data_IF_549201950274
#
_entry.id   IF_549201950274
#
_cell.length_a   1.000
_cell.length_b   1.000
_cell.length_c   1.000
_cell.angle_alpha   90.00
_cell.angle_beta   90.00
_cell.angle_gamma   90.00
#
_symmetry.space_group_name_H-M   'P 1'
#
loop_
_entity.id
_entity.type
_entity.pdbx_description
1 polymer ?
2 non-polymer ?
3 non-polymer ?
4 non-polymer ?
5 non-polymer ?
6 non-polymer ?
7 non-polymer ?
8 water ?
#
# COMPACT_ATOMS: atom_id res chain seq x y z
N UNK A 13 -26.09 -5.34 1.65
CA UNK A 13 -25.63 -4.10 2.28
C UNK A 13 -24.16 -4.21 2.67
N UNK A 14 -23.79 -5.36 3.24
CA UNK A 14 -22.42 -5.56 3.66
C UNK A 14 -21.48 -5.68 2.46
N UNK A 15 -20.22 -5.32 2.69
CA UNK A 15 -19.22 -5.41 1.64
C UNK A 15 -18.97 -6.86 1.27
N UNK A 16 -18.90 -7.13 -0.04
CA UNK A 16 -18.61 -8.46 -0.57
C UNK A 16 -17.13 -8.48 -0.96
N UNK A 17 -16.30 -9.26 -0.29
CA UNK A 17 -14.88 -9.28 -0.62
C UNK A 17 -14.65 -9.79 -2.03
N UNK A 18 -13.83 -9.11 -2.81
CA UNK A 18 -13.47 -9.60 -4.15
C UNK A 18 -12.70 -10.91 -4.05
N UNK A 19 -12.56 -11.64 -5.15
CA UNK A 19 -11.76 -12.87 -5.13
C UNK A 19 -10.30 -12.56 -4.81
N UNK A 20 -9.62 -13.56 -4.28
CA UNK A 20 -8.23 -13.41 -3.87
C UNK A 20 -7.30 -13.39 -5.09
N UNK A 21 -6.29 -12.54 -5.02
CA UNK A 21 -5.26 -12.48 -6.06
C UNK A 21 -4.29 -13.63 -5.87
N UNK A 22 -3.47 -13.93 -6.88
CA UNK A 22 -2.54 -15.06 -6.74
C UNK A 22 -1.49 -14.81 -5.66
N UNK A 23 -1.14 -15.88 -4.97
CA UNK A 23 -0.06 -15.88 -3.98
C UNK A 23 0.96 -16.92 -4.40
N UNK A 24 2.22 -16.52 -4.47
CA UNK A 24 3.31 -17.40 -4.89
C UNK A 24 4.24 -17.65 -3.71
N UNK A 25 4.62 -18.93 -3.53
CA UNK A 25 5.53 -19.35 -2.48
C UNK A 25 6.73 -20.00 -3.16
N UNK A 26 7.64 -19.20 -3.72
CA UNK A 26 8.75 -19.77 -4.48
C UNK A 26 9.74 -20.49 -3.58
N UNK A 27 10.30 -21.58 -4.10
CA UNK A 27 11.39 -22.27 -3.42
C UNK A 27 12.66 -21.44 -3.52
N UNK A 28 13.72 -21.91 -2.86
CA UNK A 28 14.99 -21.19 -2.90
C UNK A 28 15.54 -21.09 -4.31
N UNK A 29 15.30 -22.11 -5.14
CA UNK A 29 15.72 -22.03 -6.53
C UNK A 29 14.86 -21.06 -7.32
N UNK A 30 13.56 -21.00 -7.01
CA UNK A 30 12.65 -20.07 -7.68
C UNK A 30 12.75 -18.64 -7.15
N UNK A 31 13.52 -18.43 -6.07
CA UNK A 31 13.64 -17.13 -5.42
C UNK A 31 14.96 -16.43 -5.77
N UNK A 32 15.52 -16.73 -6.95
CA UNK A 32 16.84 -16.22 -7.30
C UNK A 32 16.86 -14.69 -7.38
N UNK A 33 16.00 -14.12 -8.23
CA UNK A 33 15.96 -12.68 -8.40
C UNK A 33 14.55 -12.26 -8.82
N UNK A 34 14.11 -11.07 -8.44
CA UNK A 34 12.70 -10.70 -8.71
C UNK A 34 12.37 -10.53 -10.18
N UNK A 35 13.24 -9.90 -10.97
CA UNK A 35 12.91 -9.64 -12.36
C UNK A 35 12.70 -10.94 -13.15
N UNK A 36 13.56 -11.93 -12.93
CA UNK A 36 13.38 -13.22 -13.58
C UNK A 36 12.12 -13.93 -13.08
N UNK A 37 11.86 -13.84 -11.78
CA UNK A 37 10.68 -14.50 -11.21
C UNK A 37 9.39 -13.83 -11.67
N UNK A 38 9.36 -12.49 -11.65
CA UNK A 38 8.15 -11.78 -12.06
C UNK A 38 7.84 -12.03 -13.53
N UNK A 39 8.88 -12.12 -14.37
CA UNK A 39 8.66 -12.42 -15.77
C UNK A 39 8.04 -13.78 -16.01
N UNK A 40 8.33 -14.74 -15.13
CA UNK A 40 7.79 -16.09 -15.31
C UNK A 40 6.35 -16.19 -14.82
N UNK A 41 6.03 -15.53 -13.70
CA UNK A 41 4.65 -15.53 -13.20
C UNK A 41 3.77 -14.54 -13.94
N UNK A 42 4.34 -13.72 -14.82
CA UNK A 42 3.57 -12.70 -15.52
C UNK A 42 2.33 -13.21 -16.24
N UNK A 43 2.34 -14.33 -16.98
CA UNK A 43 1.10 -14.76 -17.67
C UNK A 43 -0.12 -14.86 -16.77
N UNK A 44 0.06 -15.23 -15.51
CA UNK A 44 -1.06 -15.27 -14.57
C UNK A 44 -1.24 -13.94 -13.85
N UNK A 45 -0.17 -13.38 -13.29
CA UNK A 45 -0.30 -12.20 -12.44
C UNK A 45 -0.75 -10.97 -13.21
N UNK A 46 -0.39 -10.86 -14.48
CA UNK A 46 -0.86 -9.71 -15.26
C UNK A 46 -2.36 -9.75 -15.52
N UNK A 47 -2.97 -10.93 -15.43
CA UNK A 47 -4.42 -11.05 -15.57
C UNK A 47 -5.17 -10.72 -14.30
N UNK A 48 -4.45 -10.52 -13.18
CA UNK A 48 -5.08 -10.09 -11.94
C UNK A 48 -4.61 -8.73 -11.46
N UNK A 49 -3.65 -8.12 -12.14
CA UNK A 49 -3.15 -6.81 -11.75
C UNK A 49 -2.16 -6.78 -10.61
N UNK A 50 -2.48 -7.47 -9.51
CA UNK A 50 -1.59 -7.57 -8.36
C UNK A 50 -1.36 -9.04 -8.04
N UNK A 51 -0.27 -9.30 -7.33
CA UNK A 51 0.01 -10.62 -6.81
C UNK A 51 0.85 -10.49 -5.55
N UNK A 52 0.81 -11.54 -4.73
CA UNK A 52 1.55 -11.59 -3.48
C UNK A 52 2.64 -12.64 -3.59
N UNK A 53 3.80 -12.35 -3.00
CA UNK A 53 4.95 -13.25 -3.06
C UNK A 53 5.45 -13.47 -1.63
N UNK A 54 5.42 -14.73 -1.19
CA UNK A 54 5.89 -15.09 0.13
C UNK A 54 7.30 -15.64 0.00
N UNK A 55 8.32 -14.96 0.52
CA UNK A 55 9.69 -15.47 0.42
C UNK A 55 9.83 -16.76 1.21
N UNK A 56 10.91 -17.52 0.98
CA UNK A 56 11.14 -18.72 1.80
C UNK A 56 11.19 -18.38 3.29
N UNK A 57 10.88 -19.38 4.11
CA UNK A 57 10.74 -19.15 5.54
C UNK A 57 12.02 -18.61 6.17
N UNK A 58 13.18 -19.02 5.65
CA UNK A 58 14.45 -18.60 6.22
C UNK A 58 14.87 -17.20 5.79
N UNK A 59 14.18 -16.59 4.82
CA UNK A 59 14.53 -15.25 4.34
C UNK A 59 13.83 -14.23 5.23
N UNK A 60 14.54 -13.71 6.22
CA UNK A 60 14.00 -12.75 7.19
C UNK A 60 15.00 -11.62 7.34
N UNK A 61 14.85 -10.54 6.56
CA UNK A 61 15.77 -9.42 6.69
C UNK A 61 15.51 -8.65 7.97
N UNK A 62 16.54 -8.08 8.58
CA UNK A 62 16.34 -7.27 9.79
C UNK A 62 15.87 -5.87 9.43
N UNK A 63 15.18 -5.25 10.39
CA UNK A 63 14.73 -3.88 10.23
C UNK A 63 15.91 -2.94 10.50
N UNK A 64 16.31 -2.17 9.48
CA UNK A 64 17.53 -1.38 9.54
C UNK A 64 17.28 0.12 9.53
N UNK A 65 16.10 0.55 9.96
CA UNK A 65 15.81 1.97 10.06
C UNK A 65 16.33 2.53 11.37
N UNK A 66 16.55 3.85 11.38
CA UNK A 66 16.96 4.54 12.59
C UNK A 66 15.72 4.85 13.43
N UNK A 67 15.37 3.91 14.31
CA UNK A 67 14.13 4.03 15.08
C UNK A 67 14.23 5.15 16.11
N UNK A 68 15.41 5.35 16.69
CA UNK A 68 15.55 6.36 17.74
C UNK A 68 15.27 7.76 17.23
N UNK A 69 15.70 8.07 16.00
CA UNK A 69 15.53 9.39 15.42
C UNK A 69 14.36 9.48 14.44
N UNK A 70 13.61 8.39 14.25
CA UNK A 70 12.53 8.38 13.27
C UNK A 70 11.41 9.30 13.75
N UNK A 71 11.23 10.42 13.05
CA UNK A 71 10.18 11.37 13.34
C UNK A 71 9.52 11.78 12.04
N UNK A 72 8.19 11.78 12.02
CA UNK A 72 7.45 12.12 10.83
C UNK A 72 6.17 12.85 11.20
N UNK A 73 5.49 13.37 10.19
CA UNK A 73 4.34 14.26 10.36
C UNK A 73 3.28 13.77 9.39
N UNK A 74 2.46 12.81 9.81
CA UNK A 74 1.56 12.12 8.87
C UNK A 74 0.41 13.01 8.40
N UNK A 75 -0.15 12.65 7.24
CA UNK A 75 -1.26 13.37 6.67
C UNK A 75 -2.58 12.93 7.30
N UNK A 76 -3.52 13.86 7.37
CA UNK A 76 -4.84 13.62 7.95
C UNK A 76 -5.76 13.13 6.85
N UNK A 77 -6.51 12.06 7.13
CA UNK A 77 -7.38 11.43 6.15
C UNK A 77 -8.80 11.34 6.71
N UNK A 78 -9.72 12.05 6.10
CA UNK A 78 -11.14 11.94 6.43
C UNK A 78 -11.76 10.92 5.48
N UNK A 79 -12.24 9.80 6.04
CA UNK A 79 -12.68 8.68 5.21
C UNK A 79 -13.82 9.07 4.29
N UNK A 80 -14.77 9.86 4.80
CA UNK A 80 -15.99 10.19 4.06
C UNK A 80 -15.94 11.57 3.41
N UNK A 81 -14.75 12.04 3.02
CA UNK A 81 -14.62 13.39 2.47
C UNK A 81 -15.37 13.55 1.15
N UNK A 82 -15.46 12.47 0.35
CA UNK A 82 -16.16 12.56 -0.93
C UNK A 82 -17.67 12.53 -0.75
N UNK A 83 -18.17 11.64 0.12
CA UNK A 83 -19.59 11.63 0.41
C UNK A 83 -20.01 12.84 1.25
N UNK A 84 -19.08 13.47 1.96
CA UNK A 84 -19.39 14.70 2.69
C UNK A 84 -19.68 15.86 1.75
N UNK A 85 -19.23 15.79 0.49
CA UNK A 85 -19.57 16.82 -0.49
C UNK A 85 -21.08 17.00 -0.56
N UNK A 86 -21.82 15.91 -0.73
CA UNK A 86 -23.29 15.85 -0.68
C UNK A 86 -23.73 14.40 -0.82
N UNK A 93 -16.47 25.11 10.15
CA UNK A 93 -15.61 25.59 9.09
C UNK A 93 -14.92 24.42 8.37
N UNK A 94 -14.78 24.55 7.06
CA UNK A 94 -14.14 23.52 6.26
C UNK A 94 -12.68 23.86 5.98
N UNK A 95 -11.78 22.94 6.35
CA UNK A 95 -10.37 23.15 6.14
C UNK A 95 -9.54 23.32 7.40
N UNK A 96 -10.17 23.38 8.58
CA UNK A 96 -9.44 23.49 9.84
C UNK A 96 -9.84 22.37 10.81
N UNK A 97 -10.27 21.22 10.29
CA UNK A 97 -10.74 20.14 11.15
C UNK A 97 -9.61 19.57 12.00
N UNK A 98 -8.46 19.32 11.40
CA UNK A 98 -7.34 18.72 12.13
C UNK A 98 -6.05 19.08 11.42
N UNK A 99 -5.11 19.66 12.17
CA UNK A 99 -3.82 20.00 11.61
C UNK A 99 -2.88 18.80 11.65
N UNK A 100 -1.87 18.84 10.78
CA UNK A 100 -0.93 17.74 10.67
C UNK A 100 0.16 17.92 11.73
N UNK A 101 0.34 16.90 12.56
CA UNK A 101 1.22 16.98 13.73
C UNK A 101 2.31 15.91 13.66
N UNK A 102 3.38 16.14 14.42
CA UNK A 102 4.56 15.29 14.39
C UNK A 102 4.43 14.14 15.39
N UNK A 103 4.84 12.94 14.97
CA UNK A 103 4.91 11.78 15.83
C UNK A 103 6.33 11.20 15.78
N UNK A 104 6.68 10.47 16.81
CA UNK A 104 7.75 9.51 16.70
C UNK A 104 7.16 8.17 16.23
N UNK A 105 8.05 7.27 15.81
CA UNK A 105 7.58 5.95 15.38
C UNK A 105 6.96 5.18 16.55
N UNK A 106 7.42 5.45 17.78
CA UNK A 106 6.81 4.82 18.95
C UNK A 106 5.48 5.46 19.29
N UNK A 107 5.42 6.80 19.30
CA UNK A 107 4.20 7.49 19.68
C UNK A 107 3.09 7.30 18.65
N UNK A 108 3.45 7.12 17.37
CA UNK A 108 2.43 6.82 16.37
C UNK A 108 1.82 5.45 16.60
N UNK A 109 2.64 4.47 16.97
CA UNK A 109 2.12 3.13 17.24
C UNK A 109 1.20 3.10 18.44
N UNK A 110 1.53 3.87 19.48
CA UNK A 110 0.66 3.95 20.65
C UNK A 110 -0.69 4.57 20.29
N UNK A 111 -0.67 5.65 19.52
CA UNK A 111 -1.93 6.25 19.03
C UNK A 111 -2.69 5.26 18.16
N UNK A 112 -1.99 4.57 17.25
CA UNK A 112 -2.65 3.68 16.31
C UNK A 112 -3.32 2.52 17.04
N UNK A 113 -2.60 1.87 17.96
CA UNK A 113 -3.17 0.75 18.70
C UNK A 113 -4.32 1.20 19.58
N UNK A 114 -4.19 2.37 20.22
CA UNK A 114 -5.27 2.88 21.05
C UNK A 114 -6.52 3.17 20.23
N UNK A 115 -6.34 3.75 19.03
CA UNK A 115 -7.48 4.05 18.18
C UNK A 115 -8.23 2.78 17.81
N UNK A 116 -7.52 1.76 17.35
CA UNK A 116 -8.17 0.55 16.85
C UNK A 116 -8.84 -0.22 17.98
N UNK A 117 -8.15 -0.39 19.11
CA UNK A 117 -8.74 -1.11 20.24
C UNK A 117 -9.98 -0.40 20.76
N UNK A 118 -9.95 0.94 20.79
CA UNK A 118 -11.11 1.69 21.26
C UNK A 118 -12.25 1.63 20.26
N UNK A 119 -11.93 1.67 18.95
CA UNK A 119 -12.98 1.68 17.95
C UNK A 119 -13.75 0.36 17.94
N UNK A 120 -13.05 -0.77 18.01
CA UNK A 120 -13.69 -2.07 17.95
C UNK A 120 -14.00 -2.68 19.30
N UNK A 121 -13.49 -2.09 20.39
CA UNK A 121 -13.70 -2.61 21.74
C UNK A 121 -13.11 -4.01 21.92
N UNK A 122 -11.95 -4.23 21.27
CA UNK A 122 -11.27 -5.52 21.31
C UNK A 122 -9.77 -5.25 21.27
N UNK A 123 -8.96 -6.21 21.71
CA UNK A 123 -7.51 -6.12 21.44
C UNK A 123 -7.26 -6.07 19.94
N UNK A 124 -6.21 -5.33 19.56
CA UNK A 124 -5.99 -5.04 18.14
C UNK A 124 -5.76 -6.31 17.34
N UNK A 125 -5.06 -7.29 17.93
CA UNK A 125 -4.74 -8.52 17.22
C UNK A 125 -5.93 -9.47 17.11
N UNK A 126 -7.05 -9.17 17.77
CA UNK A 126 -8.22 -10.04 17.73
C UNK A 126 -9.27 -9.58 16.72
N UNK A 127 -9.12 -8.39 16.13
CA UNK A 127 -10.10 -7.87 15.18
C UNK A 127 -9.92 -8.60 13.85
N UNK A 128 -10.95 -9.29 13.36
CA UNK A 128 -10.83 -10.01 12.09
C UNK A 128 -10.59 -9.04 10.93
N UNK A 129 -9.77 -9.48 9.98
CA UNK A 129 -9.48 -8.65 8.82
C UNK A 129 -10.74 -8.36 8.01
N UNK A 130 -11.69 -9.30 7.99
CA UNK A 130 -12.94 -9.07 7.28
C UNK A 130 -13.77 -7.98 7.95
N UNK A 131 -13.65 -7.82 9.26
CA UNK A 131 -14.44 -6.82 9.96
C UNK A 131 -13.90 -5.41 9.69
N UNK A 132 -12.58 -5.23 9.75
CA UNK A 132 -11.98 -3.94 9.40
C UNK A 132 -12.32 -3.58 7.97
N UNK A 133 -12.30 -4.57 7.07
CA UNK A 133 -12.61 -4.32 5.67
C UNK A 133 -14.06 -3.86 5.51
N UNK A 134 -15.00 -4.58 6.11
CA UNK A 134 -16.41 -4.19 6.01
C UNK A 134 -16.64 -2.82 6.63
N UNK A 135 -15.97 -2.54 7.76
CA UNK A 135 -16.19 -1.26 8.42
C UNK A 135 -15.56 -0.11 7.65
N UNK A 136 -14.39 -0.35 7.04
CA UNK A 136 -13.72 0.70 6.28
C UNK A 136 -14.62 1.21 5.15
N UNK A 137 -15.19 0.29 4.38
CA UNK A 137 -16.02 0.69 3.24
C UNK A 137 -17.37 1.25 3.67
N UNK A 138 -17.87 0.86 4.85
CA UNK A 138 -19.06 1.51 5.37
C UNK A 138 -18.78 2.95 5.76
N UNK A 139 -17.63 3.21 6.38
CA UNK A 139 -17.29 4.56 6.81
C UNK A 139 -17.00 5.47 5.63
N UNK A 140 -16.47 4.93 4.53
CA UNK A 140 -16.16 5.76 3.37
C UNK A 140 -17.42 6.38 2.80
N UNK A 141 -18.53 5.65 2.84
CA UNK A 141 -19.81 6.13 2.30
C UNK A 141 -20.76 6.62 3.39
N UNK A 142 -20.33 6.66 4.65
CA UNK A 142 -21.21 7.05 5.74
C UNK A 142 -21.31 8.58 5.81
N UNK A 143 -22.54 9.08 5.94
CA UNK A 143 -22.77 10.52 6.11
C UNK A 143 -23.07 10.89 7.56
N UNK A 144 -23.31 9.93 8.44
CA UNK A 144 -23.63 10.21 9.83
C UNK A 144 -22.43 10.06 10.75
N UNK A 145 -21.38 9.34 10.33
CA UNK A 145 -20.19 9.13 11.14
C UNK A 145 -18.98 9.66 10.39
N UNK A 146 -18.23 10.54 11.05
CA UNK A 146 -17.05 11.17 10.46
C UNK A 146 -15.81 10.63 11.18
N UNK A 147 -15.16 9.64 10.58
CA UNK A 147 -13.96 9.02 11.13
C UNK A 147 -12.75 9.63 10.45
N UNK A 148 -11.76 10.04 11.25
CA UNK A 148 -10.55 10.69 10.77
C UNK A 148 -9.35 9.93 11.30
N UNK A 149 -8.42 9.58 10.40
CA UNK A 149 -7.20 8.86 10.74
C UNK A 149 -6.01 9.59 10.16
N UNK A 150 -4.82 9.04 10.39
CA UNK A 150 -3.57 9.62 9.93
C UNK A 150 -2.72 8.56 9.26
N UNK A 151 -1.95 8.98 8.25
CA UNK A 151 -1.14 8.07 7.45
C UNK A 151 0.24 8.68 7.26
N UNK A 152 1.27 8.01 7.75
CA UNK A 152 2.64 8.42 7.49
C UNK A 152 3.07 7.98 6.10
N UNK A 153 2.64 8.71 5.08
CA UNK A 153 2.83 8.28 3.70
C UNK A 153 3.97 8.98 2.98
N UNK A 154 4.41 10.14 3.46
CA UNK A 154 5.45 10.93 2.80
C UNK A 154 6.75 10.78 3.58
N UNK A 155 7.40 9.62 3.44
CA UNK A 155 8.64 9.31 4.13
C UNK A 155 9.60 8.70 3.12
N UNK A 156 10.63 9.46 2.75
CA UNK A 156 11.66 8.94 1.85
C UNK A 156 12.65 8.10 2.64
N UNK A 157 13.15 7.04 1.99
CA UNK A 157 14.17 6.21 2.61
C UNK A 157 15.49 6.94 2.80
N UNK A 158 15.66 8.12 2.21
CA UNK A 158 16.86 8.92 2.41
C UNK A 158 16.83 9.71 3.71
N UNK A 159 15.67 9.84 4.35
CA UNK A 159 15.56 10.61 5.58
C UNK A 159 16.16 9.85 6.77
N UNK A 160 15.60 8.68 7.08
CA UNK A 160 16.04 7.89 8.22
C UNK A 160 16.56 6.52 7.82
N UNK A 161 16.88 6.31 6.54
CA UNK A 161 17.37 5.04 6.08
C UNK A 161 16.25 4.12 5.61
N UNK A 162 16.64 3.15 4.80
CA UNK A 162 15.70 2.15 4.32
C UNK A 162 15.43 1.11 5.40
N UNK A 163 14.27 0.46 5.31
CA UNK A 163 13.96 -0.66 6.19
C UNK A 163 14.88 -1.84 6.01
N UNK A 164 15.46 -2.01 4.81
CA UNK A 164 16.44 -3.04 4.49
C UNK A 164 17.83 -2.54 4.82
N UNK A 165 18.74 -3.44 5.19
CA UNK A 165 20.14 -3.04 5.36
C UNK A 165 20.73 -2.63 4.03
N UNK A 166 21.54 -1.57 4.06
CA UNK A 166 22.15 -1.01 2.86
C UNK A 166 23.61 -0.70 3.16
N UNK A 167 24.50 -1.18 2.31
CA UNK A 167 25.93 -0.86 2.45
C UNK A 167 26.18 0.60 2.12
N UNK A 168 25.64 1.50 2.94
CA UNK A 168 25.75 2.94 2.72
C UNK A 168 26.91 3.57 3.46
N UNK A 169 27.26 3.07 4.63
CA UNK A 169 28.29 3.67 5.46
C UNK A 169 27.77 4.54 6.57
N UNK A 170 26.46 4.75 6.66
CA UNK A 170 25.85 5.56 7.70
C UNK A 170 25.21 4.71 8.80
N UNK A 171 25.36 3.38 8.73
CA UNK A 171 24.80 2.50 9.74
C UNK A 171 25.55 1.18 9.70
N UNK A 172 25.75 0.58 10.88
CA UNK A 172 26.50 -0.67 10.97
C UNK A 172 25.70 -1.82 10.38
N UNK A 173 26.41 -2.70 9.68
CA UNK A 173 25.81 -3.88 9.06
C UNK A 173 26.54 -5.11 9.59
N UNK A 174 25.79 -6.01 10.23
CA UNK A 174 26.37 -7.22 10.76
C UNK A 174 26.62 -8.22 9.64
N UNK A 175 27.58 -9.15 9.84
CA UNK A 175 27.85 -10.14 8.78
C UNK A 175 26.66 -11.00 8.39
N UNK A 176 25.77 -11.33 9.35
CA UNK A 176 24.57 -12.10 9.05
C UNK A 176 23.53 -11.28 8.29
N UNK A 177 23.72 -9.98 8.17
CA UNK A 177 22.79 -9.10 7.45
C UNK A 177 23.32 -8.68 6.08
N UNK A 178 24.54 -9.05 5.73
CA UNK A 178 25.10 -8.64 4.44
C UNK A 178 24.37 -9.31 3.27
N UNK A 179 23.86 -10.53 3.47
CA UNK A 179 23.12 -11.19 2.41
C UNK A 179 21.86 -10.42 2.04
N UNK A 180 21.25 -9.73 3.00
CA UNK A 180 20.06 -8.93 2.72
C UNK A 180 20.41 -7.58 2.12
N UNK A 181 21.57 -7.04 2.45
CA UNK A 181 22.03 -5.80 1.82
C UNK A 181 22.35 -6.00 0.35
N UNK A 182 22.72 -7.23 -0.04
CA UNK A 182 23.07 -7.55 -1.41
C UNK A 182 21.98 -8.32 -2.15
N UNK A 183 20.89 -8.65 -1.47
CA UNK A 183 19.84 -9.45 -2.08
C UNK A 183 19.13 -8.67 -3.17
N UNK A 184 18.75 -9.37 -4.25
CA UNK A 184 17.98 -8.75 -5.30
C UNK A 184 16.58 -8.36 -4.87
N UNK A 185 16.07 -8.96 -3.80
CA UNK A 185 14.77 -8.61 -3.26
C UNK A 185 14.82 -7.44 -2.29
N UNK A 186 16.02 -6.98 -1.93
CA UNK A 186 16.16 -5.69 -1.28
C UNK A 186 15.69 -4.61 -2.25
N UNK A 187 14.69 -3.83 -1.82
CA UNK A 187 14.09 -2.86 -2.72
C UNK A 187 15.07 -1.77 -3.15
N UNK A 188 16.17 -1.59 -2.42
CA UNK A 188 17.21 -0.66 -2.84
C UNK A 188 18.04 -1.17 -4.00
N UNK A 189 17.92 -2.47 -4.33
CA UNK A 189 18.67 -3.07 -5.42
C UNK A 189 17.81 -3.36 -6.64
N UNK A 190 16.61 -2.76 -6.72
CA UNK A 190 15.75 -2.95 -7.87
C UNK A 190 16.17 -1.99 -8.99
N UNK A 191 16.07 -2.43 -10.25
CA UNK A 191 16.38 -1.52 -11.36
C UNK A 191 15.29 -0.46 -11.52
N UNK A 192 15.70 0.80 -11.53
CA UNK A 192 14.75 1.91 -11.56
C UNK A 192 14.93 2.84 -12.75
N UNK A 193 15.97 2.67 -13.56
CA UNK A 193 16.27 3.58 -14.66
C UNK A 193 15.56 3.10 -15.93
N UNK A 194 14.68 3.96 -16.47
CA UNK A 194 13.95 3.64 -17.68
C UNK A 194 14.80 3.91 -18.91
N UNK A 195 14.72 3.01 -19.88
CA UNK A 195 15.50 3.16 -21.11
C UNK A 195 14.88 4.24 -21.99
N UNK A 196 15.70 5.17 -22.44
CA UNK A 196 15.23 6.26 -23.28
C UNK A 196 16.43 6.90 -23.98
N UNK A 197 16.14 7.61 -25.07
CA UNK A 197 17.18 8.36 -25.76
C UNK A 197 17.66 9.52 -24.88
N UNK A 198 16.79 10.06 -24.04
CA UNK A 198 17.14 11.16 -23.16
C UNK A 198 18.06 10.69 -22.04
N UNK A 209 13.58 6.98 -7.72
CA UNK A 209 15.01 6.89 -7.47
C UNK A 209 15.29 6.01 -6.25
N UNK A 210 14.62 6.31 -5.14
CA UNK A 210 14.82 5.57 -3.89
C UNK A 210 13.48 5.08 -3.40
N UNK A 211 13.46 4.01 -2.61
CA UNK A 211 12.20 3.53 -2.05
C UNK A 211 11.58 4.53 -1.09
N UNK A 212 10.27 4.40 -0.91
CA UNK A 212 9.51 5.24 0.01
C UNK A 212 8.94 4.37 1.12
N UNK A 213 8.72 4.99 2.28
CA UNK A 213 8.24 4.28 3.47
C UNK A 213 6.82 4.71 3.80
N UNK A 214 6.06 3.78 4.37
CA UNK A 214 4.66 4.03 4.72
C UNK A 214 4.39 3.47 6.11
N UNK A 215 4.08 4.36 7.05
CA UNK A 215 3.73 3.98 8.41
C UNK A 215 2.21 4.09 8.55
N UNK A 216 1.54 2.94 8.67
CA UNK A 216 0.10 2.90 8.62
C UNK A 216 -0.55 2.71 9.98
N UNK A 217 -1.83 3.05 10.03
CA UNK A 217 -2.70 2.73 11.15
C UNK A 217 -4.01 2.19 10.57
N UNK A 218 -4.87 1.71 11.46
CA UNK A 218 -6.17 1.21 11.04
C UNK A 218 -6.93 2.30 10.28
N UNK A 219 -7.44 1.94 9.11
CA UNK A 219 -8.25 2.73 8.18
C UNK A 219 -7.44 3.68 7.30
N UNK A 220 -6.15 3.88 7.56
CA UNK A 220 -5.34 4.68 6.63
C UNK A 220 -5.29 3.98 5.29
N UNK A 221 -5.36 4.76 4.21
CA UNK A 221 -5.69 4.18 2.92
C UNK A 221 -5.06 4.97 1.78
N UNK A 222 -5.13 4.37 0.59
CA UNK A 222 -4.73 5.00 -0.66
C UNK A 222 -5.77 4.64 -1.72
N UNK A 223 -6.20 5.63 -2.49
CA UNK A 223 -7.27 5.45 -3.46
C UNK A 223 -6.74 4.87 -4.77
N UNK A 224 -7.66 4.64 -5.71
CA UNK A 224 -7.32 3.98 -6.96
C UNK A 224 -6.38 4.84 -7.80
N UNK A 225 -5.31 4.22 -8.30
CA UNK A 225 -4.33 4.93 -9.10
C UNK A 225 -3.47 3.93 -9.86
N UNK A 226 -2.79 4.43 -10.88
CA UNK A 226 -1.71 3.71 -11.54
C UNK A 226 -0.42 4.52 -11.35
N UNK A 227 0.70 3.89 -11.66
CA UNK A 227 1.99 4.53 -11.46
C UNK A 227 2.33 5.43 -12.64
N UNK A 228 3.21 6.39 -12.38
CA UNK A 228 3.70 7.27 -13.42
C UNK A 228 4.40 6.35 -14.42
N UNK A 229 4.29 6.67 -15.71
CA UNK A 229 4.86 5.89 -16.81
C UNK A 229 4.40 4.42 -16.82
N UNK A 230 3.24 4.14 -16.22
CA UNK A 230 2.71 2.79 -16.13
C UNK A 230 3.73 1.80 -15.56
N UNK A 231 4.54 2.25 -14.62
CA UNK A 231 5.63 1.44 -14.11
C UNK A 231 5.10 0.32 -13.21
N UNK A 232 5.92 -0.72 -13.06
CA UNK A 232 5.66 -1.73 -12.04
C UNK A 232 5.91 -1.10 -10.68
N UNK A 233 5.38 -1.75 -9.64
CA UNK A 233 5.74 -1.39 -8.28
C UNK A 233 5.87 -2.66 -7.47
N UNK A 234 6.82 -2.65 -6.53
CA UNK A 234 7.02 -3.74 -5.60
C UNK A 234 6.95 -3.18 -4.19
N UNK A 235 6.29 -3.91 -3.29
CA UNK A 235 5.96 -3.42 -1.96
C UNK A 235 6.27 -4.50 -0.96
N UNK A 236 6.96 -4.13 0.12
CA UNK A 236 7.34 -5.07 1.17
C UNK A 236 6.83 -4.55 2.50
N UNK A 237 6.11 -5.39 3.24
CA UNK A 237 5.65 -5.05 4.58
C UNK A 237 6.67 -5.55 5.59
N UNK A 238 7.41 -4.62 6.20
CA UNK A 238 8.48 -4.99 7.12
C UNK A 238 7.92 -5.63 8.38
N UNK A 239 6.91 -5.01 8.99
CA UNK A 239 6.31 -5.54 10.21
C UNK A 239 4.95 -4.88 10.40
N UNK A 240 4.20 -5.41 11.37
CA UNK A 240 2.93 -4.85 11.74
C UNK A 240 1.75 -5.65 11.21
N UNK A 241 0.56 -5.05 11.39
CA UNK A 241 -0.68 -5.65 10.96
C UNK A 241 -0.80 -5.60 9.44
N UNK A 242 -1.64 -6.45 8.85
CA UNK A 242 -1.66 -6.57 7.38
C UNK A 242 -2.09 -5.31 6.68
N UNK A 243 -1.71 -5.24 5.40
CA UNK A 243 -2.15 -4.19 4.47
C UNK A 243 -3.06 -4.84 3.46
N UNK A 244 -4.29 -4.35 3.35
CA UNK A 244 -5.29 -4.93 2.46
C UNK A 244 -5.24 -4.23 1.11
N UNK A 245 -5.18 -5.01 0.04
CA UNK A 245 -5.00 -4.50 -1.32
C UNK A 245 -6.19 -4.84 -2.19
N UNK A 246 -6.43 -4.00 -3.18
CA UNK A 246 -7.34 -4.29 -4.29
C UNK A 246 -6.63 -3.96 -5.59
N UNK A 247 -6.80 -4.81 -6.58
CA UNK A 247 -6.12 -4.64 -7.85
C UNK A 247 -7.02 -4.94 -9.02
N UNK A 248 -6.76 -4.25 -10.13
CA UNK A 248 -7.51 -4.43 -11.37
C UNK A 248 -6.51 -4.71 -12.48
N UNK A 249 -6.70 -5.76 -13.28
CA UNK A 249 -5.76 -6.05 -14.36
C UNK A 249 -5.73 -4.94 -15.39
N UNK A 250 -4.59 -4.82 -16.08
CA UNK A 250 -4.39 -3.72 -17.01
C UNK A 250 -5.35 -3.77 -18.19
N UNK A 251 -5.84 -4.96 -18.55
CA UNK A 251 -6.79 -5.05 -19.65
C UNK A 251 -8.13 -4.40 -19.34
N UNK A 252 -8.41 -4.13 -18.06
CA UNK A 252 -9.63 -3.43 -17.66
C UNK A 252 -9.36 -1.99 -17.23
N UNK A 253 -8.20 -1.45 -17.54
CA UNK A 253 -7.85 -0.10 -17.10
C UNK A 253 -8.82 0.93 -17.66
N UNK A 254 -9.10 0.84 -18.97
CA UNK A 254 -10.00 1.82 -19.58
C UNK A 254 -11.44 1.64 -19.12
N UNK A 255 -11.85 0.40 -18.81
CA UNK A 255 -13.18 0.19 -18.24
C UNK A 255 -13.31 0.83 -16.87
N UNK A 256 -12.28 0.70 -16.03
CA UNK A 256 -12.31 1.34 -14.72
C UNK A 256 -12.37 2.86 -14.86
N UNK A 257 -11.58 3.42 -15.77
CA UNK A 257 -11.57 4.87 -15.95
C UNK A 257 -12.93 5.38 -16.41
N UNK A 258 -13.62 4.60 -17.24
CA UNK A 258 -14.95 5.02 -17.70
C UNK A 258 -15.94 4.99 -16.54
N UNK A 259 -15.88 3.96 -15.69
CA UNK A 259 -16.76 3.90 -14.53
C UNK A 259 -16.46 5.03 -13.57
N UNK A 260 -15.18 5.36 -13.40
CA UNK A 260 -14.79 6.44 -12.50
C UNK A 260 -15.40 7.77 -12.93
N UNK A 261 -15.14 8.20 -14.16
CA UNK A 261 -15.64 9.48 -14.63
C UNK A 261 -17.16 9.49 -14.79
N UNK A 262 -17.79 8.31 -14.85
CA UNK A 262 -19.24 8.25 -14.90
C UNK A 262 -19.85 8.53 -13.52
N UNK A 263 -19.23 8.03 -12.46
CA UNK A 263 -19.75 8.15 -11.11
C UNK A 263 -19.03 9.20 -10.26
N UNK A 264 -17.95 9.79 -10.78
CA UNK A 264 -17.26 10.82 -10.04
C UNK A 264 -18.10 12.09 -10.01
N UNK A 265 -17.88 12.96 -9.02
CA UNK A 265 -18.55 14.26 -9.00
C UNK A 265 -18.25 15.04 -10.28
N UNK A 266 -19.24 15.83 -10.70
CA UNK A 266 -19.10 16.57 -11.96
C UNK A 266 -17.94 17.55 -11.92
N UNK A 267 -17.64 18.10 -10.75
CA UNK A 267 -16.52 19.03 -10.63
C UNK A 267 -15.17 18.34 -10.79
N UNK A 268 -15.11 17.02 -10.59
CA UNK A 268 -13.88 16.27 -10.76
C UNK A 268 -13.85 15.42 -12.02
N UNK A 269 -14.98 15.28 -12.72
CA UNK A 269 -15.05 14.36 -13.85
C UNK A 269 -14.17 14.82 -15.02
N UNK A 270 -13.92 16.12 -15.14
CA UNK A 270 -13.14 16.65 -16.25
C UNK A 270 -11.68 16.91 -15.87
N UNK A 271 -11.28 16.56 -14.65
CA UNK A 271 -9.91 16.82 -14.23
C UNK A 271 -8.94 15.84 -14.91
N UNK A 272 -7.70 16.27 -15.14
CA UNK A 272 -6.70 15.34 -15.67
C UNK A 272 -6.51 14.16 -14.75
N UNK A 273 -6.08 13.03 -15.34
CA UNK A 273 -5.98 11.79 -14.58
C UNK A 273 -5.06 11.92 -13.38
N UNK A 274 -3.92 12.61 -13.56
CA UNK A 274 -2.95 12.73 -12.48
C UNK A 274 -3.53 13.48 -11.28
N UNK A 275 -4.48 14.40 -11.52
CA UNK A 275 -5.13 15.11 -10.43
C UNK A 275 -6.38 14.37 -9.94
N UNK A 276 -7.15 13.79 -10.86
CA UNK A 276 -8.35 13.05 -10.47
C UNK A 276 -8.00 11.88 -9.56
N UNK A 277 -6.90 11.19 -9.84
CA UNK A 277 -6.55 10.04 -9.01
C UNK A 277 -6.05 10.43 -7.60
N UNK A 278 -6.07 11.72 -7.25
CA UNK A 278 -5.91 12.10 -5.85
C UNK A 278 -7.18 11.87 -5.04
N UNK A 279 -8.32 11.71 -5.70
CA UNK A 279 -9.60 11.56 -5.01
C UNK A 279 -10.44 10.47 -5.66
N UNK A 280 -9.79 9.49 -6.28
CA UNK A 280 -10.51 8.38 -6.92
C UNK A 280 -10.84 7.28 -5.90
N UNK A 281 -11.67 7.65 -4.94
CA UNK A 281 -12.13 6.71 -3.92
C UNK A 281 -13.40 6.04 -4.44
N UNK A 282 -13.39 4.71 -4.48
CA UNK A 282 -14.54 3.96 -4.98
C UNK A 282 -14.58 2.58 -4.37
N UNK A 283 -15.72 2.21 -3.83
CA UNK A 283 -15.92 0.88 -3.28
C UNK A 283 -15.68 -0.17 -4.36
N UNK A 284 -14.89 -1.21 -4.10
CA UNK A 284 -14.64 -2.23 -5.12
C UNK A 284 -15.90 -2.91 -5.62
N UNK A 285 -16.92 -3.06 -4.77
CA UNK A 285 -18.17 -3.66 -5.22
C UNK A 285 -18.84 -2.82 -6.30
N UNK A 286 -18.66 -1.50 -6.25
CA UNK A 286 -19.22 -0.64 -7.28
C UNK A 286 -18.56 -0.92 -8.62
N UNK A 287 -17.23 -1.09 -8.63
CA UNK A 287 -16.53 -1.46 -9.86
C UNK A 287 -16.97 -2.84 -10.34
N UNK A 288 -17.13 -3.78 -9.41
CA UNK A 288 -17.51 -5.14 -9.78
C UNK A 288 -18.92 -5.17 -10.38
N UNK A 289 -19.83 -4.35 -9.85
CA UNK A 289 -21.18 -4.28 -10.41
C UNK A 289 -21.17 -3.77 -11.84
N UNK A 290 -20.19 -2.93 -12.19
CA UNK A 290 -20.06 -2.40 -13.54
C UNK A 290 -19.22 -3.31 -14.46
N UNK A 291 -18.88 -4.50 -14.00
CA UNK A 291 -18.15 -5.45 -14.81
C UNK A 291 -16.64 -5.36 -14.74
N UNK A 292 -16.11 -4.55 -13.83
CA UNK A 292 -14.64 -4.42 -13.70
C UNK A 292 -14.13 -5.56 -12.82
N UNK A 293 -13.16 -6.35 -13.28
CA UNK A 293 -12.61 -7.41 -12.43
C UNK A 293 -11.71 -6.82 -11.35
N UNK A 294 -11.96 -7.22 -10.10
CA UNK A 294 -11.20 -6.75 -8.95
C UNK A 294 -10.73 -7.96 -8.14
N UNK A 295 -9.49 -7.91 -7.69
CA UNK A 295 -8.92 -8.93 -6.83
C UNK A 295 -8.39 -8.29 -5.56
N UNK A 296 -8.38 -9.07 -4.48
CA UNK A 296 -7.98 -8.56 -3.17
C UNK A 296 -6.88 -9.45 -2.60
N UNK A 297 -6.22 -8.93 -1.56
CA UNK A 297 -5.29 -9.72 -0.76
C UNK A 297 -5.01 -8.99 0.54
N UNK A 298 -4.68 -9.78 1.57
CA UNK A 298 -4.14 -9.27 2.82
C UNK A 298 -2.64 -9.54 2.82
N UNK A 299 -1.85 -8.48 2.70
CA UNK A 299 -0.40 -8.62 2.72
C UNK A 299 0.08 -8.64 4.16
N UNK A 300 0.67 -9.76 4.58
CA UNK A 300 1.15 -9.90 5.94
C UNK A 300 2.62 -9.49 6.02
N UNK A 301 3.09 -9.34 7.26
CA UNK A 301 4.48 -8.95 7.49
C UNK A 301 5.42 -9.95 6.86
N UNK A 302 6.44 -9.45 6.18
CA UNK A 302 7.41 -10.28 5.49
C UNK A 302 7.01 -10.72 4.09
N UNK A 303 5.91 -10.20 3.55
CA UNK A 303 5.43 -10.61 2.24
C UNK A 303 5.52 -9.43 1.26
N UNK A 304 5.69 -9.77 -0.01
CA UNK A 304 5.78 -8.79 -1.09
C UNK A 304 4.45 -8.70 -1.84
N UNK A 305 4.16 -7.52 -2.35
CA UNK A 305 3.07 -7.31 -3.30
C UNK A 305 3.64 -6.59 -4.51
N UNK A 306 3.38 -7.15 -5.69
CA UNK A 306 3.82 -6.57 -6.95
C UNK A 306 2.59 -6.09 -7.72
N UNK A 307 2.65 -4.87 -8.22
CA UNK A 307 1.62 -4.33 -9.11
C UNK A 307 2.19 -4.24 -10.52
N UNK A 308 1.40 -4.66 -11.49
CA UNK A 308 1.85 -4.76 -12.87
C UNK A 308 1.57 -3.46 -13.62
N UNK A 309 2.19 -3.27 -14.79
CA UNK A 309 2.00 -1.99 -15.51
C UNK A 309 0.54 -1.71 -15.80
N UNK A 310 0.13 -0.49 -15.50
CA UNK A 310 -1.23 0.00 -15.74
C UNK A 310 -2.28 -0.78 -14.97
N UNK A 311 -1.89 -1.42 -13.86
CA UNK A 311 -2.83 -2.13 -13.00
C UNK A 311 -3.28 -1.18 -11.90
N UNK A 312 -4.54 -0.75 -11.97
CA UNK A 312 -5.07 0.12 -10.93
C UNK A 312 -5.11 -0.61 -9.60
N UNK A 313 -4.74 0.10 -8.54
CA UNK A 313 -4.73 -0.53 -7.22
C UNK A 313 -5.13 0.49 -6.15
N UNK A 314 -5.65 -0.06 -5.06
CA UNK A 314 -6.06 0.74 -3.91
C UNK A 314 -6.01 -0.17 -2.69
N UNK A 315 -6.09 0.44 -1.52
CA UNK A 315 -6.04 -0.37 -0.31
C UNK A 315 -6.08 0.45 0.95
N UNK A 316 -5.96 -0.26 2.07
CA UNK A 316 -5.99 0.34 3.39
C UNK A 316 -5.23 -0.58 4.34
N UNK A 317 -4.84 -0.02 5.48
CA UNK A 317 -4.07 -0.76 6.48
C UNK A 317 -4.99 -1.26 7.59
N UNK A 318 -4.76 -2.50 8.02
CA UNK A 318 -5.53 -3.09 9.11
C UNK A 318 -5.13 -2.55 10.47
N UNK A 319 -3.92 -2.01 10.59
CA UNK A 319 -3.45 -1.50 11.86
C UNK A 319 -2.06 -0.94 11.72
N UNK A 320 -1.40 -0.76 12.86
CA UNK A 320 -0.04 -0.23 12.91
C UNK A 320 0.89 -1.14 12.13
N UNK A 321 1.52 -0.59 11.08
CA UNK A 321 2.44 -1.36 10.26
C UNK A 321 3.46 -0.43 9.60
N UNK A 322 4.42 -1.05 8.89
CA UNK A 322 5.52 -0.33 8.28
C UNK A 322 5.83 -1.01 6.95
N UNK A 323 5.70 -0.26 5.85
CA UNK A 323 5.91 -0.79 4.52
C UNK A 323 6.95 0.02 3.77
N UNK A 324 7.54 -0.60 2.75
CA UNK A 324 8.51 0.04 1.88
C UNK A 324 8.17 -0.33 0.45
N UNK A 325 8.24 0.67 -0.45
CA UNK A 325 7.80 0.46 -1.82
C UNK A 325 8.69 1.25 -2.77
N UNK A 326 8.81 0.74 -4.00
CA UNK A 326 9.59 1.40 -5.05
C UNK A 326 9.03 0.97 -6.40
N UNK A 327 9.05 1.89 -7.36
CA UNK A 327 8.68 1.59 -8.73
C UNK A 327 9.93 1.13 -9.49
N UNK A 328 9.76 0.06 -10.27
CA UNK A 328 10.87 -0.50 -11.02
C UNK A 328 10.47 -0.74 -12.47
N UNK A 329 11.47 -0.86 -13.32
CA UNK A 329 11.28 -1.07 -14.74
C UNK A 329 11.95 -2.37 -15.16
N UNK A 330 11.46 -2.94 -16.25
CA UNK A 330 11.96 -4.21 -16.74
C UNK A 330 12.58 -4.06 -18.12
#
# INVERSE_FOLDING_TARGET
HNMAGVGPGGYAAEFVPPPECPVFEPSWEEFTDPLSFIGRIRPLAEKTGICKIRPPKDWQPPFACEVKSFRFTPRVQRLNELEAMTRVRPREAFGFEQAVREYTLQSFGEMADNFKSDYFNMPVHMVPTELVEKEFWRLVSSIEEDVIVEYGADISSKDFGSGFPVKDGRRKILPEEEEYALSGWNLNNMPVLEQSVLAHINVDISGMKVPWLYVGMCFSSFCWHIEDHWSYSINYLHWGEPKTWYGVPSHAAEQLEEVMRELAPELFESQPDLLHQLVTIMNPNVLMEHGVPVYRTNQCAGEFVVTFPRAYHSGFNQGYNFAEAVNFCT
#
